data_IF_430101846990
#
_entry.id   IF_430101846990
#
_cell.length_a   1.000
_cell.length_b   1.000
_cell.length_c   1.000
_cell.angle_alpha   90.00
_cell.angle_beta   90.00
_cell.angle_gamma   90.00
#
_symmetry.space_group_name_H-M   'P 1'
#
loop_
_entity.id
_entity.type
_entity.pdbx_description
1 polymer ?
#
# COMPACT_ATOMS: atom_id res chain seq x y z
N UNK A 1 3.83 -5.63 2.37
CA UNK A 1 4.59 -4.72 1.50
C UNK A 1 4.06 -4.77 -0.11
N UNK A 2 4.17 -3.67 -0.24
CA UNK A 2 4.38 -3.13 -1.51
C UNK A 2 5.13 -2.46 -1.88
N UNK A 3 6.12 -2.40 -2.76
CA UNK A 3 6.98 -2.58 -3.88
C UNK A 3 6.94 -0.52 -4.76
N UNK A 4 7.54 0.09 -4.81
CA UNK A 4 7.81 1.08 -5.91
C UNK A 4 9.36 1.32 -6.72
N UNK A 5 9.14 1.78 -7.71
CA UNK A 5 10.60 1.87 -8.32
C UNK A 5 10.79 2.91 -8.02
N UNK A 6 11.75 3.02 -7.93
CA UNK A 6 13.12 4.72 -7.75
C UNK A 6 13.98 4.27 -8.77
N UNK A 7 14.45 5.90 -9.05
CA UNK A 7 15.36 6.33 -10.12
C UNK A 7 16.32 6.21 -9.56
N UNK A 8 17.43 6.27 -9.67
CA UNK A 8 18.78 6.70 -8.88
C UNK A 8 19.46 6.80 -9.91
N UNK A 9 19.69 8.66 -9.68
CA UNK A 9 20.94 9.50 -10.56
C UNK A 9 21.82 9.78 -9.85
N UNK A 10 22.94 10.16 -10.79
CA UNK A 10 24.36 10.33 -10.21
C UNK A 10 24.97 11.43 -11.06
N UNK A 11 25.60 12.31 -10.76
CA UNK A 11 26.41 13.20 -11.86
C UNK A 11 27.81 12.85 -11.03
N UNK A 12 28.68 13.16 -11.74
CA UNK A 12 30.15 12.65 -11.37
C UNK A 12 30.65 13.68 -10.08
N UNK A 13 30.09 14.99 -9.94
CA UNK A 13 30.53 15.60 -8.81
C UNK A 13 29.57 15.45 -7.69
N UNK A 14 28.56 15.13 -7.53
CA UNK A 14 26.89 15.14 -7.09
C UNK A 14 26.80 13.93 -5.91
N UNK A 15 26.16 14.04 -4.95
CA UNK A 15 25.13 12.67 -4.17
C UNK A 15 24.68 11.92 -5.25
N UNK A 16 23.85 10.76 -4.89
CA UNK A 16 23.11 9.65 -5.37
C UNK A 16 21.79 10.61 -5.20
N UNK A 17 21.35 10.77 -6.09
CA UNK A 17 19.38 11.26 -5.96
C UNK A 17 18.66 10.12 -6.35
N UNK A 18 17.41 10.28 -5.69
CA UNK A 18 16.28 8.94 -6.31
C UNK A 18 15.34 9.83 -6.29
N UNK A 19 14.17 9.24 -7.06
CA UNK A 19 13.08 9.84 -7.45
C UNK A 19 12.61 9.23 -7.63
N UNK A 20 10.79 8.90 -7.60
CA UNK A 20 9.66 8.42 -7.60
C UNK A 20 8.70 8.63 -8.72
N UNK A 21 8.92 7.91 -10.26
CA UNK A 21 8.17 8.33 -11.23
C UNK A 21 6.53 8.02 -10.77
N UNK A 22 6.01 7.49 -9.91
CA UNK A 22 4.80 6.69 -9.01
C UNK A 22 4.45 7.81 -8.26
N UNK A 23 5.35 8.90 -7.90
CA UNK A 23 4.93 9.65 -6.56
C UNK A 23 5.89 11.52 -7.06
N UNK A 24 5.47 12.28 -8.14
CA UNK A 24 5.91 12.99 -8.83
C UNK A 24 5.86 14.33 -7.12
N UNK A 25 7.29 14.70 -7.03
CA UNK A 25 7.40 15.21 -5.70
C UNK A 25 8.17 15.07 -4.79
N UNK A 26 8.60 13.57 -4.92
CA UNK A 26 9.14 13.13 -3.96
C UNK A 26 10.43 12.56 -4.55
N UNK A 27 11.62 13.19 -4.10
CA UNK A 27 13.16 12.99 -4.22
C UNK A 27 13.82 13.24 -2.83
N UNK A 28 15.03 12.38 -3.33
CA UNK A 28 16.11 12.42 -1.62
C UNK A 28 17.36 12.50 -2.32
N UNK A 29 18.43 12.29 -1.62
CA UNK A 29 19.85 12.25 -1.72
C UNK A 29 20.22 11.55 -1.10
N UNK A 30 21.64 10.64 -1.08
CA UNK A 30 22.39 10.03 -0.35
C UNK A 30 23.76 10.10 -0.97
N UNK A 31 24.70 10.01 0.07
CA UNK A 31 26.42 10.57 -0.01
C UNK A 31 26.97 9.09 -0.47
N UNK A 32 26.21 7.45 -1.12
CA UNK A 32 26.49 6.37 -1.16
C UNK A 32 25.24 5.60 -1.71
N UNK A 33 24.96 4.61 -2.00
CA UNK A 33 24.12 4.14 -3.02
C UNK A 33 23.55 3.40 -1.50
N UNK A 34 23.77 2.93 -0.60
CA UNK A 34 23.62 2.30 0.46
C UNK A 34 22.77 3.56 1.26
N UNK A 35 22.93 4.71 1.78
CA UNK A 35 22.25 5.87 1.66
C UNK A 35 21.31 6.05 1.01
N UNK A 36 21.41 6.63 0.40
CA UNK A 36 20.57 7.13 -1.07
C UNK A 36 19.16 5.74 -1.06
N UNK A 37 19.40 4.88 -0.85
CA UNK A 37 18.10 3.52 -0.63
C UNK A 37 17.28 3.86 0.20
N UNK A 38 17.98 4.24 2.08
CA UNK A 38 17.74 4.11 2.74
C UNK A 38 17.19 5.24 3.15
N UNK A 39 17.17 6.81 2.53
CA UNK A 39 16.45 7.43 2.54
C UNK A 39 15.42 7.17 1.56
N UNK A 40 15.44 6.92 0.41
CA UNK A 40 14.43 6.61 -0.31
C UNK A 40 13.05 5.97 0.36
N UNK A 41 13.49 4.93 0.86
CA UNK A 41 12.72 4.09 2.09
C UNK A 41 11.73 4.87 3.33
N UNK A 42 12.64 5.87 3.78
CA UNK A 42 12.30 7.19 4.47
C UNK A 42 11.33 8.51 4.40
N UNK A 43 11.63 8.78 2.71
CA UNK A 43 11.16 9.95 1.82
C UNK A 43 10.13 9.15 1.39
N UNK A 44 9.83 8.07 1.22
CA UNK A 44 8.64 7.47 0.50
C UNK A 44 7.51 6.81 1.42
N UNK A 45 8.21 6.32 2.38
CA UNK A 45 7.25 5.89 3.86
C UNK A 45 6.55 7.36 4.38
N UNK A 46 7.15 8.59 4.71
CA UNK A 46 6.85 9.86 5.23
C UNK A 46 5.64 10.41 4.10
N UNK A 47 6.06 10.58 2.71
CA UNK A 47 4.99 10.90 1.48
C UNK A 47 3.53 10.38 1.78
N UNK A 48 4.19 8.84 2.01
CA UNK A 48 2.58 8.19 1.90
C UNK A 48 1.69 8.63 3.18
N UNK A 49 2.77 8.90 4.21
CA UNK A 49 2.35 8.83 5.15
C UNK A 49 1.12 10.48 5.34
N UNK A 50 1.77 11.04 5.15
CA UNK A 50 1.42 12.59 4.83
C UNK A 50 -0.26 12.10 3.78
N UNK A 51 -0.42 11.52 2.62
CA UNK A 51 -1.35 11.11 1.75
C UNK A 51 -2.25 10.30 2.39
N UNK A 52 -2.04 9.11 3.41
CA UNK A 52 -3.11 8.59 4.53
C UNK A 52 -3.88 9.51 5.21
N UNK A 53 -2.92 10.92 6.23
CA UNK A 53 -3.60 11.39 6.64
C UNK A 53 -4.41 12.46 5.90
N UNK A 54 -4.08 12.79 4.86
CA UNK A 54 -5.28 13.89 3.74
C UNK A 54 -6.22 12.80 3.09
N UNK A 55 -6.26 11.27 3.30
CA UNK A 55 -7.58 10.64 2.84
C UNK A 55 -6.81 10.38 1.16
N UNK A 56 -6.25 10.61 1.03
CA UNK A 56 -5.71 10.81 -0.74
C UNK A 56 -5.27 9.14 -0.95
N UNK A 57 -6.17 8.87 -2.15
CA UNK A 57 -5.40 7.41 -2.29
C UNK A 57 -3.85 7.15 -2.89
N UNK A 58 -3.41 6.35 -2.31
CA UNK A 58 -1.66 5.59 -2.78
C UNK A 58 -1.87 5.01 -4.08
N UNK A 59 -1.07 5.34 -5.06
CA UNK A 59 -1.23 5.05 -6.46
C UNK A 59 -0.61 3.34 -6.46
N UNK A 60 -1.11 2.74 -7.65
CA UNK A 60 -0.39 1.41 -7.76
C UNK A 60 0.65 1.36 -8.17
N UNK A 61 1.26 0.80 -7.89
CA UNK A 61 2.91 0.54 -8.50
C UNK A 61 3.10 0.53 -9.72
N UNK A 62 3.51 0.80 -10.76
CA UNK A 62 4.13 1.12 -12.03
C UNK A 62 4.91 -0.14 -12.37
N UNK A 63 4.89 -0.52 -13.48
CA UNK A 63 6.09 -1.72 -13.97
C UNK A 63 6.86 -0.77 -14.70
N UNK A 64 7.91 -1.78 -14.62
CA UNK A 64 9.58 -1.34 -14.72
C UNK A 64 9.45 -0.82 -16.00
N UNK A 65 8.49 -1.68 -17.00
CA UNK A 65 8.40 -1.52 -18.52
C UNK A 65 8.15 -0.07 -18.61
N UNK A 66 6.67 0.24 -17.92
CA UNK A 66 6.60 1.61 -17.87
C UNK A 66 6.96 2.75 -18.01
N UNK A 67 7.90 2.71 -16.65
CA UNK A 67 8.76 3.51 -16.34
C UNK A 67 9.73 3.83 -17.10
N UNK A 68 10.56 2.61 -17.77
CA UNK A 68 11.84 3.44 -18.29
C UNK A 68 11.63 3.24 -19.86
N UNK A 69 10.34 2.84 -20.37
CA UNK A 69 9.72 3.37 -21.95
C UNK A 69 9.74 5.27 -21.85
N UNK A 70 9.76 6.16 -20.62
CA UNK A 70 9.97 7.39 -20.65
C UNK A 70 11.67 7.58 -21.16
N UNK A 71 11.75 8.64 -22.04
CA UNK A 71 13.38 8.87 -22.73
C UNK A 71 13.77 9.42 -21.50
N UNK A 72 12.78 10.62 -20.48
CA UNK A 72 13.57 11.12 -19.78
C UNK A 72 14.45 10.52 -18.46
N UNK A 73 14.37 9.13 -18.30
CA UNK A 73 14.33 8.22 -17.58
C UNK A 73 15.64 6.96 -17.82
N UNK A 74 16.19 7.57 -19.29
CA UNK A 74 16.85 6.41 -19.78
C UNK A 74 18.57 6.24 -18.89
N UNK A 75 19.22 7.14 -18.35
CA UNK A 75 20.21 7.83 -17.98
C UNK A 75 19.87 7.15 -16.63
N UNK A 76 18.93 7.02 -16.21
CA UNK A 76 18.76 6.28 -14.37
C UNK A 76 18.83 4.89 -14.00
N UNK A 77 19.25 4.38 -12.65
CA UNK A 77 19.25 3.48 -12.42
C UNK A 77 17.86 2.77 -12.03
N UNK A 78 17.48 2.17 -12.35
CA UNK A 78 15.55 1.35 -11.53
C UNK A 78 16.09 0.63 -10.54
N UNK A 79 15.40 1.11 -9.05
CA UNK A 79 16.22 0.29 -8.00
C UNK A 79 14.15 0.14 -7.55
N UNK A 80 14.09 -1.19 -6.88
CA UNK A 80 12.79 -1.24 -6.15
C UNK A 80 13.23 -0.93 -4.87
N UNK A 81 12.29 0.00 -4.13
CA UNK A 81 12.59 -0.04 -2.74
C UNK A 81 11.01 -0.13 -2.27
N UNK A 82 10.85 -0.85 -0.74
CA UNK A 82 9.76 -0.83 -0.36
C UNK A 82 9.26 -0.29 0.45
N UNK A 83 7.58 0.04 0.21
CA UNK A 83 6.78 0.76 0.76
C UNK A 83 6.91 0.02 2.14
N UNK A 84 7.41 0.46 2.93
CA UNK A 84 6.94 0.73 4.74
C UNK A 84 5.80 1.54 5.68
N UNK A 85 4.94 1.29 4.85
CA UNK A 85 3.70 1.53 5.63
C UNK A 85 3.75 1.38 7.16
N UNK A 86 3.61 2.18 8.11
CA UNK A 86 3.07 1.75 9.29
C UNK A 86 1.42 1.29 9.40
N UNK A 87 1.57 -0.13 9.71
CA UNK A 87 0.30 -0.84 9.93
C UNK A 87 -1.22 0.15 9.87
N UNK A 88 -2.14 0.27 9.13
CA UNK A 88 -2.89 0.98 9.08
C UNK A 88 -3.14 1.08 11.14
N UNK A 89 -3.76 1.67 11.66
CA UNK A 89 -3.67 2.66 12.90
C UNK A 89 -5.16 1.19 13.47
N UNK A 90 -4.94 0.60 14.07
CA UNK A 90 -6.41 -0.28 14.67
C UNK A 90 -7.18 0.62 15.17
N UNK A 91 -8.26 0.33 14.72
CA UNK A 91 -9.19 1.45 15.24
C UNK A 91 -10.06 0.09 16.01
N UNK A 92 -10.12 0.47 17.57
CA UNK A 92 -11.39 -0.20 18.49
C UNK A 92 -12.81 0.51 17.79
N UNK A 93 -13.77 -0.89 17.40
CA UNK A 93 -14.68 -0.81 17.25
C UNK A 93 -15.70 -1.38 18.46
N UNK A 94 -16.79 -0.82 19.01
CA UNK A 94 -18.07 -1.66 20.13
C UNK A 94 -18.90 -1.98 19.12
N UNK A 95 -19.41 -3.21 18.91
CA UNK A 95 -20.40 -3.78 18.07
C UNK A 95 -21.45 -4.34 18.62
N UNK A 96 -22.64 -5.12 18.56
CA UNK A 96 -23.91 -5.75 18.71
C UNK A 96 -23.69 -7.13 18.02
N UNK A 97 -23.61 -7.98 18.31
CA UNK A 97 -23.59 -9.37 17.36
C UNK A 97 -24.65 -10.57 17.76
N UNK A 98 -25.44 -11.19 17.57
CA UNK A 98 -25.75 -12.57 17.64
C UNK A 98 -24.71 -13.23 18.31
N UNK A 99 -25.02 -14.13 20.09
CA UNK A 99 -24.33 -14.80 20.46
C UNK A 99 -23.65 -16.17 20.31
N UNK A 100 -24.80 -16.66 19.01
CA UNK A 100 -24.48 -17.76 18.33
C UNK A 100 -23.11 -17.59 17.11
N UNK A 101 -23.85 -16.80 16.70
CA UNK A 101 -22.98 -16.12 15.18
C UNK A 101 -21.44 -15.47 15.80
N UNK A 102 -21.27 -14.88 17.49
CA UNK A 102 -20.43 -14.45 17.91
C UNK A 102 -19.04 -15.80 18.02
N UNK A 103 -20.08 -16.85 18.77
CA UNK A 103 -19.09 -18.34 18.73
C UNK A 103 -19.18 -18.94 17.49
N UNK A 104 -19.73 -18.90 16.69
CA UNK A 104 -19.46 -19.43 15.66
C UNK A 104 -18.32 -18.94 14.48
N UNK A 105 -17.67 -17.28 14.90
CA UNK A 105 -17.41 -16.69 14.28
C UNK A 105 -15.73 -17.09 15.47
N UNK A 106 -15.38 -17.22 16.30
CA UNK A 106 -14.60 -17.75 16.98
C UNK A 106 -13.74 -18.84 17.33
N UNK A 107 -14.67 -19.61 16.91
CA UNK A 107 -14.43 -21.28 16.56
C UNK A 107 -13.66 -21.35 15.15
N UNK A 108 -14.35 -20.21 13.93
CA UNK A 108 -13.62 -20.46 12.90
C UNK A 108 -12.36 -19.65 12.43
N UNK A 109 -12.21 -18.47 13.52
CA UNK A 109 -10.70 -17.84 13.10
C UNK A 109 -10.01 -18.73 14.12
N UNK A 110 -9.80 -19.28 15.16
CA UNK A 110 -9.09 -20.04 16.04
C UNK A 110 -8.94 -20.82 15.01
N UNK A 111 -9.48 -21.81 14.67
CA UNK A 111 -9.44 -22.84 13.67
C UNK A 111 -8.15 -22.47 12.73
N UNK A 112 -8.45 -21.64 11.82
CA UNK A 112 -7.84 -21.15 10.81
C UNK A 112 -6.62 -20.09 11.39
N UNK A 113 -6.38 -19.64 12.62
CA UNK A 113 -5.18 -18.91 13.13
C UNK A 113 -5.51 -17.69 13.21
N UNK A 114 -6.56 -17.07 12.68
CA UNK A 114 -6.87 -15.86 12.67
C UNK A 114 -7.70 -15.27 13.99
N UNK A 115 -6.92 -13.91 14.68
CA UNK A 115 -8.03 -13.62 15.45
C UNK A 115 -9.35 -13.49 15.06
N UNK A 116 -10.49 -12.70 15.95
CA UNK A 116 -11.84 -12.48 15.67
C UNK A 116 -11.66 -11.06 14.92
N UNK A 117 -11.39 -10.31 15.12
CA UNK A 117 -10.76 -9.03 14.38
C UNK A 117 -10.72 -9.32 12.93
N UNK A 118 -9.95 -10.23 12.42
CA UNK A 118 -8.57 -10.42 11.27
C UNK A 118 -9.73 -10.78 10.61
N UNK A 119 -10.14 -12.18 11.37
CA UNK A 119 -11.30 -12.76 10.18
C UNK A 119 -12.46 -11.57 9.99
N UNK A 120 -13.29 -11.00 10.92
CA UNK A 120 -14.47 -10.07 10.22
C UNK A 120 -14.04 -8.71 9.16
N UNK A 121 -12.30 -8.63 9.66
CA UNK A 121 -11.95 -7.62 8.92
C UNK A 121 -11.66 -8.09 7.44
N UNK A 122 -11.45 -8.99 6.98
CA UNK A 122 -11.11 -9.73 5.94
C UNK A 122 -12.00 -10.44 5.44
N UNK A 123 -13.23 -10.99 6.60
CA UNK A 123 -14.83 -10.81 5.44
C UNK A 123 -15.48 -9.90 4.89
N UNK A 124 -15.44 -8.42 5.52
CA UNK A 124 -15.65 -7.28 5.57
C UNK A 124 -14.80 -6.44 3.88
N UNK A 125 -13.57 -6.94 3.95
CA UNK A 125 -12.67 -6.61 3.06
C UNK A 125 -13.51 -7.18 1.47
N UNK A 126 -13.42 -8.89 1.75
CA UNK A 126 -14.22 -9.38 0.60
C UNK A 126 -15.20 -9.23 -0.23
N UNK A 127 -15.96 -9.00 0.83
CA UNK A 127 -17.51 -8.48 0.61
C UNK A 127 -17.50 -7.01 -0.43
N UNK A 128 -17.00 -6.14 0.29
CA UNK A 128 -16.81 -4.85 -0.41
C UNK A 128 -15.89 -4.63 -1.37
N UNK A 129 -14.98 -5.57 -1.78
CA UNK A 129 -14.46 -5.91 -3.35
C UNK A 129 -15.54 -7.02 -4.11
N UNK A 130 -16.59 -7.48 -3.57
CA UNK A 130 -16.89 -8.45 -4.60
C UNK A 130 -18.65 -7.13 -5.15
N UNK A 131 -18.84 -6.31 -4.18
CA UNK A 131 -19.65 -4.78 -4.59
C UNK A 131 -19.19 -4.65 -5.26
N UNK A 132 -17.89 -4.03 -5.37
CA UNK A 132 -17.34 -3.15 -6.45
C UNK A 132 -17.15 -3.34 -7.84
N UNK A 133 -17.20 -5.02 -7.96
CA UNK A 133 -17.04 -5.51 -8.91
C UNK A 133 -18.54 -5.56 -10.15
N UNK A 134 -18.79 -4.29 -10.75
CA UNK A 134 -20.15 -3.99 -11.84
C UNK A 134 -20.85 -5.29 -12.87
N UNK A 135 -20.22 -6.00 -12.61
CA UNK A 135 -20.75 -7.55 -12.75
C UNK A 135 -21.79 -8.41 -11.93
N UNK A 136 -21.80 -7.65 -10.67
CA UNK A 136 -22.28 -8.28 -9.52
C UNK A 136 -23.87 -8.11 -9.43
N UNK A 137 -24.77 -8.25 -10.49
CA UNK A 137 -25.96 -7.53 -10.58
C UNK A 137 -26.91 -9.22 -10.23
N UNK A 138 -26.31 -9.28 -8.74
CA UNK A 138 -27.45 -10.22 -7.60
C UNK A 138 -27.44 -9.73 -6.13
N UNK A 139 -28.95 -8.60 -6.02
CA UNK A 139 -29.22 -9.38 -5.21
C UNK A 139 -29.93 -8.27 -3.67
N UNK A 140 -30.36 -6.58 -4.83
CA UNK A 140 -30.92 -6.04 -2.97
C UNK A 140 -32.27 -6.22 -3.76
N UNK A 141 -32.85 -7.28 -3.55
CA UNK A 141 -34.40 -6.94 -3.15
C UNK A 141 -34.54 -6.45 -1.74
N UNK A 142 -34.50 -5.24 -1.36
CA UNK A 142 -35.22 -4.78 -0.35
C UNK A 142 -35.98 -5.87 0.12
N UNK A 143 -35.92 -6.24 1.27
CA UNK A 143 -37.33 -6.80 2.55
C UNK A 143 -36.69 -6.38 4.06
N UNK A 144 -37.86 -5.24 4.06
CA UNK A 144 -38.26 -4.32 5.09
C UNK A 144 -37.64 -4.72 7.02
#
# INVERSE_FOLDING_TARGET
MQNFIGLIHKDPDSDYGVSFPDFPGVATAGTDLDDARRMAEEALAFHVEGMIEDGEAIPEPSSLEAIMSDPGNSDAVAVLIPLRTPAKKAVRVNITLAEDLLRAIDAHAEAHGLTRSGFLARAAEQQMTSDNNPNNIRGYALSA
#
